data_IF_069661185056
#
_entry.id   IF_069661185056
#
_cell.length_a   1.000
_cell.length_b   1.000
_cell.length_c   1.000
_cell.angle_alpha   90.00
_cell.angle_beta   90.00
_cell.angle_gamma   90.00
#
_symmetry.space_group_name_H-M   'P 1'
#
loop_
_entity.id
_entity.type
_entity.pdbx_description
1 polymer ?
#
# COMPACT_ATOMS: atom_id res chain seq x y z
N UNK A 1 0.19 4.99 -39.96
CA UNK A 1 1.68 3.85 -38.83
C UNK A 1 2.71 4.83 -38.89
N UNK A 2 2.54 5.14 -37.47
CA UNK A 2 4.18 5.96 -37.29
C UNK A 2 5.50 5.24 -37.25
N UNK A 3 6.55 4.99 -38.46
CA UNK A 3 7.55 4.07 -38.55
C UNK A 3 8.70 4.58 -37.52
N UNK A 4 9.11 4.46 -36.52
CA UNK A 4 10.20 4.34 -35.96
C UNK A 4 11.93 3.67 -36.15
N UNK A 5 12.47 4.49 -37.01
CA UNK A 5 13.52 3.92 -37.33
C UNK A 5 14.67 4.26 -36.08
N UNK A 6 15.50 3.67 -35.96
CA UNK A 6 16.61 3.71 -35.01
C UNK A 6 18.06 4.18 -35.45
N UNK A 7 18.58 4.84 -35.53
CA UNK A 7 19.70 5.19 -35.70
C UNK A 7 20.78 4.81 -34.87
N UNK A 8 21.51 4.20 -36.15
CA UNK A 8 22.95 3.35 -35.56
C UNK A 8 23.94 4.47 -36.21
N UNK A 9 24.71 5.20 -35.30
CA UNK A 9 25.83 5.62 -35.67
C UNK A 9 26.91 5.14 -35.36
N UNK A 10 27.55 4.49 -36.67
CA UNK A 10 28.85 3.94 -36.31
C UNK A 10 29.87 5.05 -36.43
N UNK A 11 30.88 4.60 -35.15
CA UNK A 11 32.44 5.94 -35.39
C UNK A 11 33.58 4.96 -35.90
N UNK A 12 34.08 4.47 -36.51
CA UNK A 12 35.39 4.26 -36.60
C UNK A 12 36.62 4.97 -35.96
N UNK A 13 37.33 4.79 -34.89
CA UNK A 13 38.02 4.79 -34.21
C UNK A 13 39.20 3.80 -34.50
N UNK A 14 40.24 5.31 -35.53
CA UNK A 14 41.61 4.85 -35.68
C UNK A 14 42.21 4.63 -34.77
N UNK A 15 43.41 3.28 -34.31
CA UNK A 15 43.79 3.09 -32.99
C UNK A 15 45.28 3.26 -33.09
N UNK A 16 45.39 4.70 -32.12
CA UNK A 16 46.95 4.88 -31.94
C UNK A 16 47.52 4.21 -30.51
N UNK A 17 48.39 3.54 -30.17
CA UNK A 17 48.62 3.00 -28.52
C UNK A 17 50.26 3.92 -28.45
N UNK A 18 50.15 4.44 -27.30
CA UNK A 18 50.91 4.67 -26.83
C UNK A 18 50.81 4.28 -24.74
N UNK A 19 51.57 3.82 -24.12
CA UNK A 19 51.60 3.51 -22.57
C UNK A 19 52.57 4.23 -21.95
N UNK A 20 52.58 4.37 -20.69
CA UNK A 20 51.29 3.70 -19.85
C UNK A 20 51.55 4.46 -18.14
N UNK A 21 51.04 4.23 -16.74
CA UNK A 21 51.05 4.80 -15.61
C UNK A 21 50.00 6.27 -15.47
N UNK A 22 48.85 5.73 -14.84
CA UNK A 22 48.45 6.14 -13.48
C UNK A 22 47.41 5.97 -12.95
N UNK A 23 47.23 5.50 -11.46
CA UNK A 23 46.18 5.17 -10.82
C UNK A 23 45.02 5.89 -10.63
N UNK A 24 44.23 6.18 -11.37
CA UNK A 24 42.82 6.94 -10.95
C UNK A 24 41.53 6.24 -10.62
N UNK A 25 41.39 7.24 -9.53
CA UNK A 25 39.64 6.13 -8.93
C UNK A 25 38.58 6.41 -9.82
N UNK A 26 37.89 5.04 -10.08
CA UNK A 26 37.20 5.38 -10.73
C UNK A 26 35.34 5.63 -9.79
N UNK A 27 35.55 7.22 -9.47
CA UNK A 27 34.32 7.32 -9.31
C UNK A 27 32.98 7.25 -10.25
N UNK A 28 32.38 6.59 -10.07
CA UNK A 28 30.94 6.24 -10.80
C UNK A 28 30.53 7.46 -11.65
N UNK A 29 30.73 7.26 -12.60
CA UNK A 29 30.53 7.94 -13.87
C UNK A 29 28.85 7.70 -14.36
N UNK A 30 27.90 8.07 -13.41
CA UNK A 30 26.30 8.06 -14.39
C UNK A 30 26.16 8.33 -15.23
N UNK A 31 25.64 7.01 -16.41
CA UNK A 31 25.70 7.25 -17.91
C UNK A 31 24.98 8.72 -17.95
N UNK A 32 25.47 10.21 -18.04
CA UNK A 32 24.82 11.05 -18.65
C UNK A 32 24.31 10.65 -20.01
N UNK A 33 23.97 9.83 -20.37
CA UNK A 33 22.53 10.22 -22.03
C UNK A 33 22.21 10.95 -22.23
N UNK A 34 23.29 11.54 -23.27
CA UNK A 34 23.16 12.94 -24.20
C UNK A 34 21.91 12.52 -24.67
N UNK A 35 20.47 12.70 -24.59
CA UNK A 35 19.67 13.10 -25.00
C UNK A 35 19.62 13.77 -26.43
N UNK A 36 20.59 13.56 -27.10
CA UNK A 36 20.03 14.70 -28.09
C UNK A 36 18.81 13.88 -29.30
N UNK A 37 18.17 14.91 -28.75
CA UNK A 37 16.28 15.06 -29.10
C UNK A 37 16.83 14.29 -30.97
N UNK A 38 16.05 12.97 -30.64
CA UNK A 38 16.04 12.22 -32.25
C UNK A 38 14.68 13.55 -33.23
N UNK A 39 15.97 14.69 -33.64
CA UNK A 39 14.75 15.42 -34.31
C UNK A 39 13.67 15.03 -35.32
N UNK A 40 12.74 14.83 -35.29
CA UNK A 40 11.38 14.58 -35.75
C UNK A 40 11.71 14.40 -36.95
N UNK A 41 12.02 13.00 -37.65
CA UNK A 41 12.23 12.98 -39.31
C UNK A 41 11.44 14.23 -40.32
N UNK A 42 12.27 14.96 -40.90
CA UNK A 42 11.32 15.90 -41.66
C UNK A 42 12.37 15.78 -43.07
N UNK A 43 11.60 15.19 -43.76
CA UNK A 43 11.94 15.67 -45.45
C UNK A 43 12.43 17.00 -46.04
N UNK A 44 13.36 17.30 -46.38
CA UNK A 44 13.65 18.85 -46.48
C UNK A 44 12.63 18.95 -48.00
N UNK A 45 12.25 20.06 -48.21
CA UNK A 45 11.98 20.25 -49.38
C UNK A 45 12.68 20.64 -50.89
N UNK A 46 12.13 20.41 -52.35
CA UNK A 46 13.08 20.58 -52.95
C UNK A 46 13.54 21.94 -53.39
N UNK A 47 13.30 22.34 -53.23
CA UNK A 47 14.09 24.25 -53.06
C UNK A 47 15.11 24.41 -52.09
N UNK A 48 14.98 23.92 -50.63
CA UNK A 48 16.04 23.24 -49.82
C UNK A 48 16.78 22.29 -50.36
N UNK A 49 16.86 21.73 -51.17
CA UNK A 49 17.75 21.00 -51.58
C UNK A 49 18.42 21.48 -52.73
N UNK A 50 17.93 21.68 -53.53
CA UNK A 50 18.27 22.82 -54.85
C UNK A 50 18.93 23.83 -54.38
N UNK A 51 19.17 24.84 -53.35
CA UNK A 51 20.06 25.47 -53.09
C UNK A 51 21.16 24.85 -52.64
N UNK A 52 21.32 23.33 -51.82
CA UNK A 52 22.55 23.04 -51.29
C UNK A 52 23.19 22.46 -52.92
N UNK A 53 22.55 21.69 -53.48
CA UNK A 53 23.02 21.34 -54.93
C UNK A 53 23.61 22.31 -55.98
N UNK A 54 22.81 23.63 -56.20
CA UNK A 54 23.46 24.80 -56.54
C UNK A 54 24.70 25.47 -56.15
N UNK A 55 24.95 25.21 -54.55
CA UNK A 55 26.35 25.59 -54.25
C UNK A 55 27.61 24.85 -54.61
N UNK A 56 27.39 23.35 -54.47
CA UNK A 56 28.18 22.59 -54.97
C UNK A 56 28.76 22.71 -56.37
N UNK A 57 27.21 22.60 -57.12
CA UNK A 57 27.53 23.21 -58.63
C UNK A 57 28.69 23.94 -58.73
N UNK A 58 28.08 25.17 -58.25
CA UNK A 58 29.07 26.33 -58.50
C UNK A 58 30.16 26.61 -58.10
N UNK A 59 30.53 25.72 -57.25
CA UNK A 59 32.50 25.21 -56.88
C UNK A 59 33.01 24.23 -58.03
N UNK A 60 32.35 23.66 -59.40
CA UNK A 60 32.75 22.72 -59.80
C UNK A 60 32.42 21.41 -59.35
N UNK A 61 31.93 21.25 -58.48
CA UNK A 61 31.88 19.83 -57.81
C UNK A 61 30.88 18.78 -58.77
N UNK A 62 31.21 17.60 -59.11
CA UNK A 62 29.75 16.89 -60.11
C UNK A 62 29.75 15.75 -58.50
N UNK A 63 29.72 16.10 -57.19
CA UNK A 63 29.67 15.31 -56.34
C UNK A 63 28.62 15.54 -55.31
N UNK A 64 27.61 15.40 -54.52
CA UNK A 64 26.90 15.43 -53.43
C UNK A 64 26.88 14.98 -52.68
N UNK A 65 27.27 15.58 -51.30
CA UNK A 65 27.04 14.89 -49.89
C UNK A 65 25.89 14.55 -49.61
N UNK A 66 24.93 13.78 -49.39
CA UNK A 66 23.88 13.65 -49.01
C UNK A 66 23.66 13.97 -47.38
N UNK A 67 22.45 15.23 -47.27
CA UNK A 67 22.36 15.45 -45.98
C UNK A 67 20.91 15.15 -45.27
N UNK A 68 21.00 15.54 -43.98
CA UNK A 68 19.84 14.82 -43.36
C UNK A 68 18.25 15.12 -43.61
N UNK A 69 17.42 14.40 -44.24
CA UNK A 69 16.17 14.48 -44.26
C UNK A 69 15.75 14.70 -46.11
N UNK A 70 17.10 14.49 -46.72
CA UNK A 70 17.34 13.92 -48.11
C UNK A 70 17.08 12.97 -48.98
N UNK A 71 16.01 12.25 -49.69
CA UNK A 71 15.33 11.24 -50.26
C UNK A 71 16.67 11.18 -51.65
N UNK A 72 16.22 10.15 -52.46
CA UNK A 72 16.49 10.42 -53.82
C UNK A 72 15.54 11.11 -54.92
N UNK A 73 14.42 11.62 -54.50
CA UNK A 73 13.23 11.45 -55.29
C UNK A 73 13.11 13.04 -55.13
N UNK A 74 13.51 13.69 -53.93
CA UNK A 74 14.16 15.35 -53.47
C UNK A 74 15.44 15.58 -54.49
N UNK A 75 16.20 15.17 -54.13
CA UNK A 75 17.52 15.09 -55.24
C UNK A 75 17.59 15.02 -56.48
N UNK A 76 16.49 13.93 -57.04
CA UNK A 76 16.29 13.76 -58.55
C UNK A 76 15.30 15.19 -58.84
N UNK A 77 14.50 15.23 -58.52
CA UNK A 77 13.46 16.43 -58.57
C UNK A 77 14.36 18.24 -58.47
N UNK A 78 15.19 18.31 -57.83
CA UNK A 78 16.57 19.32 -58.06
C UNK A 78 17.19 19.38 -58.41
N UNK A 79 17.90 17.96 -59.22
CA UNK A 79 18.96 17.67 -60.79
C UNK A 79 17.83 17.83 -61.48
N UNK A 80 17.09 17.44 -61.76
CA UNK A 80 16.13 16.88 -62.98
C UNK A 80 16.28 15.25 -63.66
N UNK A 81 17.94 14.81 -62.64
CA UNK A 81 18.54 13.56 -63.15
C UNK A 81 17.36 12.47 -62.73
N UNK A 82 16.47 11.13 -63.46
CA UNK A 82 15.74 10.43 -62.88
C UNK A 82 16.17 9.72 -61.35
N UNK A 83 15.65 9.37 -60.50
CA UNK A 83 15.76 8.64 -59.39
C UNK A 83 16.66 7.22 -60.05
N UNK A 84 15.75 6.55 -61.18
CA UNK A 84 16.48 5.20 -61.71
C UNK A 84 18.46 5.57 -61.53
N UNK A 85 18.44 6.89 -62.61
CA UNK A 85 19.54 7.27 -62.87
C UNK A 85 20.52 6.99 -62.02
N UNK A 86 20.14 8.00 -61.21
CA UNK A 86 21.00 8.62 -60.15
C UNK A 86 21.15 7.31 -59.07
N UNK A 87 20.45 6.16 -58.93
CA UNK A 87 20.76 4.85 -58.49
C UNK A 87 21.65 4.05 -59.22
N UNK A 88 21.39 3.97 -60.36
CA UNK A 88 22.65 3.22 -61.65
C UNK A 88 23.67 3.99 -61.35
N UNK A 89 24.18 5.17 -61.08
CA UNK A 89 25.25 5.96 -61.49
C UNK A 89 26.01 5.80 -60.32
N UNK A 90 25.27 5.73 -58.78
CA UNK A 90 25.61 5.17 -57.76
C UNK A 90 25.70 3.78 -57.37
N UNK A 91 25.37 3.13 -58.20
CA UNK A 91 25.13 1.55 -57.97
C UNK A 91 24.56 1.51 -56.57
N UNK A 92 23.15 2.14 -56.69
CA UNK A 92 22.15 2.23 -55.14
C UNK A 92 21.41 0.66 -55.04
N UNK A 93 21.54 -0.19 -54.60
CA UNK A 93 20.56 -1.02 -54.87
C UNK A 93 19.45 -0.97 -53.77
N UNK A 94 19.31 -0.03 -52.82
CA UNK A 94 17.67 0.01 -52.78
C UNK A 94 17.34 1.95 -53.22
N UNK A 95 16.67 2.23 -53.89
CA UNK A 95 16.38 3.54 -54.03
C UNK A 95 15.76 4.37 -52.96
N UNK A 96 15.17 3.11 -52.05
CA UNK A 96 14.20 4.01 -50.56
C UNK A 96 14.83 4.21 -49.62
N UNK A 97 16.34 3.75 -49.76
CA UNK A 97 17.25 3.74 -48.77
C UNK A 97 18.81 4.80 -49.14
N UNK A 98 18.67 5.73 -48.96
CA UNK A 98 19.74 6.63 -48.90
C UNK A 98 20.29 6.91 -47.59
N UNK A 99 21.95 6.81 -47.10
CA UNK A 99 22.00 7.47 -45.93
C UNK A 99 22.87 8.69 -46.20
N UNK A 100 22.71 9.55 -44.92
CA UNK A 100 23.08 11.02 -44.57
C UNK A 100 24.47 11.03 -44.54
N UNK A 101 25.49 12.06 -45.16
CA UNK A 101 26.66 11.86 -44.74
C UNK A 101 27.12 10.86 -46.27
N UNK A 102 26.76 10.18 -46.63
CA UNK A 102 27.36 9.30 -48.14
C UNK A 102 27.47 10.91 -49.25
N UNK A 103 28.39 9.91 -50.75
CA UNK A 103 28.39 11.38 -51.63
C UNK A 103 27.72 10.46 -52.45
N UNK A 104 27.25 11.43 -53.48
CA UNK A 104 25.97 11.22 -54.35
C UNK A 104 27.00 11.48 -55.54
N UNK A 105 27.02 10.95 -57.11
CA UNK A 105 27.56 11.32 -58.02
C UNK A 105 26.58 11.51 -59.00
N UNK A 106 26.70 12.66 -59.84
CA UNK A 106 25.45 12.95 -61.06
C UNK A 106 26.18 12.92 -62.40
N UNK A 107 27.03 11.81 -62.92
CA UNK A 107 27.52 11.62 -64.28
C UNK A 107 28.43 10.40 -63.82
N UNK A 108 28.48 9.57 -64.89
CA UNK A 108 29.48 8.34 -64.66
C UNK A 108 30.60 8.20 -65.57
N UNK A 109 30.73 9.49 -66.24
CA UNK A 109 32.05 9.60 -67.12
C UNK A 109 32.92 10.73 -67.19
N UNK A 110 31.84 11.75 -66.81
CA UNK A 110 32.43 12.94 -66.41
C UNK A 110 31.98 14.07 -67.72
N UNK A 111 31.22 14.99 -66.94
CA UNK A 111 31.40 16.67 -66.91
C UNK A 111 30.22 16.78 -68.37
N UNK A 112 29.01 16.30 -68.16
CA UNK A 112 27.66 17.05 -68.34
C UNK A 112 26.53 17.64 -67.19
N UNK A 113 26.46 18.81 -66.65
CA UNK A 113 25.68 19.21 -65.63
C UNK A 113 24.88 20.52 -66.10
N UNK A 114 23.27 19.45 -66.25
CA UNK A 114 21.96 20.28 -66.75
C UNK A 114 21.30 20.89 -65.86
N UNK A 115 21.26 22.21 -65.53
CA UNK A 115 20.28 23.02 -64.53
C UNK A 115 19.63 24.08 -65.21
N UNK A 116 18.32 24.02 -64.74
CA UNK A 116 17.39 24.77 -64.89
C UNK A 116 17.81 26.36 -63.99
N UNK A 117 17.74 27.56 -64.60
CA UNK A 117 17.71 28.88 -64.13
C UNK A 117 16.59 28.77 -63.49
N UNK A 118 16.45 29.65 -62.95
CA UNK A 118 15.03 30.24 -61.98
C UNK A 118 14.07 31.26 -62.99
N UNK A 119 15.11 31.32 -64.36
CA UNK A 119 14.30 32.18 -65.45
C UNK A 119 13.74 31.27 -66.28
N UNK A 120 13.96 30.08 -66.23
CA UNK A 120 13.08 28.45 -66.86
C UNK A 120 14.05 28.19 -68.31
N UNK A 121 15.18 28.87 -68.03
CA UNK A 121 16.49 28.39 -69.12
C UNK A 121 17.64 27.37 -68.62
N UNK A 122 17.49 26.29 -69.82
CA UNK A 122 18.63 24.99 -69.02
C UNK A 122 19.55 24.96 -69.45
N UNK A 123 20.82 25.44 -68.91
CA UNK A 123 21.95 25.06 -69.11
C UNK A 123 23.24 24.17 -68.87
N UNK A 124 23.96 23.85 -70.31
CA UNK A 124 24.66 22.27 -69.97
C UNK A 124 26.02 23.07 -69.92
N UNK A 125 26.62 22.91 -69.29
CA UNK A 125 27.91 22.94 -69.20
C UNK A 125 29.03 21.62 -69.54
N UNK A 126 29.62 21.53 -70.56
CA UNK A 126 30.88 20.84 -70.90
C UNK A 126 32.08 21.11 -70.37
N UNK A 127 33.24 20.80 -69.82
CA UNK A 127 34.41 20.95 -69.43
C UNK A 127 35.96 20.59 -70.67
N UNK A 128 36.29 21.20 -71.53
CA UNK A 128 37.16 20.93 -72.71
C UNK A 128 38.61 20.35 -71.37
N UNK A 129 38.99 19.23 -72.78
CA UNK A 129 40.04 18.13 -72.28
C UNK A 129 40.81 18.70 -72.55
N UNK A 130 42.23 19.22 -71.91
CA UNK A 130 43.42 18.73 -72.03
C UNK A 130 44.50 17.81 -71.19
N UNK A 131 44.64 16.55 -71.79
CA UNK A 131 45.82 15.54 -71.44
C UNK A 131 46.69 15.95 -72.49
N UNK A 132 48.11 16.26 -72.48
CA UNK A 132 49.50 16.50 -72.94
C UNK A 132 49.97 14.88 -73.66
N UNK A 133 50.35 14.24 -74.69
CA UNK A 133 51.28 13.80 -74.82
C UNK A 133 52.54 13.90 -75.85
N UNK A 134 53.73 13.88 -75.92
CA UNK A 134 54.95 14.10 -76.50
C UNK A 134 54.90 13.70 -77.42
N UNK A 135 55.08 14.24 -78.77
CA UNK A 135 55.85 13.68 -79.84
C UNK A 135 56.36 14.83 -80.95
N UNK A 136 57.63 15.18 -81.07
CA UNK A 136 58.10 16.24 -81.61
C UNK A 136 58.51 15.79 -83.25
N UNK A 137 58.07 16.76 -83.74
CA UNK A 137 58.30 17.07 -85.46
C UNK A 137 59.28 18.23 -85.60
N UNK A 138 60.32 18.19 -86.44
CA UNK A 138 61.33 19.92 -86.48
C UNK A 138 60.92 20.28 -88.51
N UNK A 139 61.41 21.53 -88.32
CA UNK A 139 60.94 22.01 -89.40
C UNK A 139 60.71 21.71 -90.67
N UNK A 140 59.91 22.01 -91.74
CA UNK A 140 59.83 21.34 -92.70
C UNK A 140 60.25 22.04 -93.88
N UNK A 141 60.77 21.41 -95.12
CA UNK A 141 60.60 21.92 -96.90
C UNK A 141 60.38 20.99 -97.56
N UNK A 142 60.35 22.16 -98.70
CA UNK A 142 59.93 20.59 -100.05
C UNK A 142 60.99 21.17 -100.96
N UNK A 143 61.79 20.53 -102.22
CA UNK A 143 60.83 19.85 -103.38
C UNK A 143 62.05 19.04 -103.88
N UNK A 144 61.43 18.18 -104.70
CA UNK A 144 62.03 17.19 -105.81
C UNK A 144 63.84 16.43 -105.14
N UNK A 145 64.05 15.46 -105.93
CA UNK A 145 63.89 15.25 -107.26
C UNK A 145 64.16 13.60 -107.96
N UNK A 146 63.67 13.00 -109.01
CA UNK A 146 63.99 11.84 -109.13
C UNK A 146 65.19 11.24 -109.69
N UNK A 147 65.84 10.17 -109.10
CA UNK A 147 66.79 9.51 -109.68
C UNK A 147 67.06 8.01 -109.59
N UNK A 148 66.20 7.27 -110.84
CA UNK A 148 66.30 5.96 -111.07
C UNK A 148 68.04 5.29 -111.14
N UNK A 149 68.14 3.99 -111.42
CA UNK A 149 69.02 3.34 -111.40
C UNK A 149 70.19 2.74 -110.18
N UNK A 150 69.91 1.58 -110.01
CA UNK A 150 70.17 0.41 -111.24
C UNK A 150 70.60 -0.83 -110.33
N UNK A 151 69.61 -2.26 -110.37
CA UNK A 151 70.00 -3.09 -109.71
C UNK A 151 71.18 -4.56 -110.41
N UNK A 152 71.48 -4.51 -109.36
CA UNK A 152 72.45 -5.20 -109.43
C UNK A 152 72.24 -6.72 -108.83
N UNK A 153 72.37 -7.64 -108.88
CA UNK A 153 72.22 -8.99 -108.35
C UNK A 153 72.18 -9.03 -106.76
N UNK A 154 70.28 -9.44 -106.95
CA UNK A 154 69.65 -9.95 -105.37
C UNK A 154 68.92 -11.19 -105.66
N UNK A 155 69.42 -12.57 -106.06
CA UNK A 155 68.70 -13.65 -105.82
C UNK A 155 69.02 -14.27 -104.41
N UNK A 156 69.90 -14.24 -104.16
CA UNK A 156 70.37 -14.59 -102.45
C UNK A 156 69.32 -14.04 -101.22
N UNK A 157 69.37 -12.88 -101.66
CA UNK A 157 68.51 -12.00 -100.03
C UNK A 157 67.18 -11.95 -100.20
N UNK A 158 66.38 -11.64 -101.59
CA UNK A 158 64.79 -11.95 -101.01
C UNK A 158 64.46 -13.31 -100.70
N UNK A 159 65.42 -14.32 -100.83
CA UNK A 159 64.97 -15.74 -100.29
C UNK A 159 65.43 -15.38 -98.41
N UNK A 160 66.05 -15.08 -97.92
CA UNK A 160 66.72 -14.60 -96.54
C UNK A 160 65.30 -13.82 -95.96
N UNK A 161 64.93 -12.61 -96.10
CA UNK A 161 64.14 -11.94 -96.39
C UNK A 161 62.71 -12.42 -96.13
N UNK A 162 62.67 -13.30 -97.70
CA UNK A 162 61.26 -13.95 -97.02
C UNK A 162 61.13 -15.05 -95.77
N UNK A 163 62.10 -15.71 -95.94
CA UNK A 163 62.14 -16.51 -94.81
C UNK A 163 62.02 -15.63 -93.33
N UNK A 164 62.95 -14.50 -93.22
CA UNK A 164 62.47 -14.11 -91.90
C UNK A 164 61.67 -13.18 -91.86
N UNK A 165 60.74 -12.70 -92.83
CA UNK A 165 59.39 -12.06 -92.67
C UNK A 165 58.67 -13.68 -92.28
N UNK A 166 58.69 -14.32 -92.79
CA UNK A 166 57.84 -15.69 -92.15
C UNK A 166 58.21 -16.30 -90.89
N UNK A 167 59.30 -16.23 -90.43
CA UNK A 167 59.63 -16.43 -89.21
C UNK A 167 59.60 -15.18 -87.85
N UNK A 168 59.63 -13.99 -88.36
CA UNK A 168 58.78 -12.62 -87.41
C UNK A 168 57.28 -12.83 -87.56
N UNK A 169 56.17 -13.34 -88.92
CA UNK A 169 55.03 -13.76 -88.65
C UNK A 169 54.52 -14.87 -87.65
N UNK A 170 55.27 -15.82 -87.53
CA UNK A 170 54.90 -17.24 -86.95
C UNK A 170 55.49 -16.58 -85.00
N UNK A 171 56.62 -15.70 -84.98
CA UNK A 171 56.77 -15.67 -83.95
C UNK A 171 55.79 -14.54 -83.18
N UNK A 172 55.46 -13.53 -84.15
CA UNK A 172 53.94 -12.76 -83.66
C UNK A 172 52.78 -13.33 -83.26
N UNK A 173 52.60 -14.58 -84.50
CA UNK A 173 51.30 -15.27 -84.33
C UNK A 173 51.68 -16.08 -82.66
N UNK A 174 52.64 -16.73 -82.53
CA UNK A 174 53.11 -17.57 -81.20
C UNK A 174 53.20 -16.75 -80.05
N UNK A 175 53.48 -15.29 -80.38
CA UNK A 175 53.49 -13.79 -79.28
C UNK A 175 51.94 -13.66 -78.56
N UNK A 176 51.40 -13.51 -79.44
CA UNK A 176 49.87 -13.26 -79.64
C UNK A 176 48.83 -14.48 -79.14
N UNK A 177 49.23 -16.03 -79.61
CA UNK A 177 48.66 -16.53 -78.99
C UNK A 177 48.52 -17.33 -77.35
N UNK A 178 50.42 -16.80 -77.00
CA UNK A 178 51.01 -16.95 -75.65
C UNK A 178 49.93 -15.54 -74.51
N UNK A 179 50.37 -14.64 -75.60
CA UNK A 179 49.02 -13.25 -74.54
C UNK A 179 47.83 -13.33 -74.15
N UNK A 180 46.82 -14.03 -75.42
CA UNK A 180 45.57 -14.31 -75.81
C UNK A 180 45.09 -15.81 -74.69
N UNK A 181 46.16 -16.57 -74.63
CA UNK A 181 46.36 -17.48 -72.99
C UNK A 181 46.39 -16.92 -72.04
N UNK A 182 47.28 -16.11 -71.57
CA UNK A 182 47.45 -15.04 -70.32
C UNK A 182 46.55 -14.24 -69.79
N UNK A 183 45.73 -13.78 -70.90
CA UNK A 183 44.69 -12.84 -70.70
C UNK A 183 43.68 -13.61 -70.25
N UNK A 184 43.31 -14.63 -71.04
CA UNK A 184 41.93 -15.80 -70.90
C UNK A 184 42.20 -16.71 -69.40
N UNK A 185 43.38 -16.91 -68.47
CA UNK A 185 43.84 -17.08 -67.63
C UNK A 185 43.88 -16.08 -66.33
N UNK A 186 44.17 -14.76 -66.58
CA UNK A 186 43.50 -13.86 -65.38
C UNK A 186 42.26 -13.46 -65.69
N UNK A 187 41.57 -13.51 -66.78
CA UNK A 187 40.26 -13.38 -66.59
C UNK A 187 39.02 -14.48 -65.99
N UNK A 188 39.53 -15.80 -66.34
CA UNK A 188 39.23 -17.01 -65.16
C UNK A 188 39.35 -16.51 -63.92
N UNK A 189 40.85 -16.37 -63.45
CA UNK A 189 41.07 -16.12 -62.24
C UNK A 189 40.41 -15.11 -61.24
N UNK A 190 40.07 -13.74 -62.09
CA UNK A 190 39.27 -13.14 -61.47
C UNK A 190 37.94 -12.76 -61.46
N UNK A 191 37.00 -13.94 -62.20
CA UNK A 191 35.89 -15.21 -62.27
C UNK A 191 35.82 -15.20 -61.21
N UNK A 192 37.14 -16.62 -60.70
CA UNK A 192 36.69 -17.09 -59.57
C UNK A 192 37.27 -16.53 -58.17
N UNK A 193 37.96 -15.39 -58.56
CA UNK A 193 37.72 -14.51 -57.16
C UNK A 193 36.30 -13.43 -56.93
N UNK A 194 35.92 -13.58 -57.81
CA UNK A 194 34.17 -12.66 -57.71
C UNK A 194 33.42 -13.90 -57.22
N UNK A 195 33.91 -14.98 -57.51
CA UNK A 195 32.44 -15.96 -56.83
C UNK A 195 33.04 -16.36 -55.58
N UNK A 196 34.40 -16.99 -55.05
CA UNK A 196 34.77 -16.82 -53.64
C UNK A 196 34.18 -15.54 -53.07
N UNK A 197 34.36 -14.84 -53.58
CA UNK A 197 34.05 -13.43 -52.41
C UNK A 197 32.27 -13.45 -52.33
N UNK A 198 31.82 -13.20 -53.08
CA UNK A 198 30.05 -13.60 -53.34
C UNK A 198 29.81 -14.95 -52.71
N UNK A 199 30.59 -15.98 -52.48
CA UNK A 199 29.79 -16.93 -51.60
C UNK A 199 30.80 -16.83 -50.03
N UNK A 200 31.45 -16.00 -50.18
CA UNK A 200 31.96 -15.61 -48.61
C UNK A 200 30.91 -14.77 -47.94
N UNK A 201 30.79 -13.86 -48.59
CA UNK A 201 29.46 -13.02 -48.21
C UNK A 201 28.13 -13.16 -47.66
N UNK A 202 27.61 -14.08 -49.04
CA UNK A 202 26.20 -14.96 -48.64
C UNK A 202 27.05 -15.85 -46.98
N UNK A 203 27.72 -16.46 -47.20
CA UNK A 203 28.04 -17.43 -45.71
C UNK A 203 27.85 -16.51 -44.42
N UNK A 204 28.09 -14.76 -44.65
CA UNK A 204 28.54 -14.16 -43.82
C UNK A 204 26.95 -13.77 -43.26
N UNK A 205 26.34 -12.94 -44.35
CA UNK A 205 25.18 -12.94 -44.20
C UNK A 205 24.16 -13.82 -43.68
N UNK A 206 23.98 -15.13 -43.82
CA UNK A 206 23.41 -16.05 -43.66
C UNK A 206 23.87 -16.19 -42.20
N UNK A 207 25.31 -16.49 -41.57
CA UNK A 207 25.32 -16.40 -40.19
C UNK A 207 24.81 -14.66 -39.38
N UNK A 208 24.72 -13.82 -39.74
CA UNK A 208 24.66 -12.92 -38.84
C UNK A 208 22.81 -13.12 -39.15
N UNK A 209 22.27 -13.20 -40.06
CA UNK A 209 21.12 -13.58 -39.73
C UNK A 209 20.50 -14.55 -39.12
N UNK A 210 21.09 -15.95 -38.49
CA UNK A 210 20.81 -17.21 -37.66
C UNK A 210 21.14 -16.25 -36.14
N UNK A 211 22.17 -15.66 -36.10
CA UNK A 211 22.48 -14.55 -34.81
C UNK A 211 21.07 -14.15 -34.53
N UNK A 212 20.66 -13.50 -35.41
CA UNK A 212 19.78 -12.57 -34.68
C UNK A 212 18.84 -13.25 -34.31
N UNK A 213 18.45 -14.29 -35.32
CA UNK A 213 17.16 -15.12 -34.73
C UNK A 213 17.41 -16.25 -32.95
N UNK A 214 18.31 -16.35 -33.36
CA UNK A 214 18.56 -16.76 -31.97
C UNK A 214 18.28 -15.90 -30.74
N UNK A 215 19.05 -14.64 -30.84
CA UNK A 215 18.97 -13.66 -30.06
C UNK A 215 17.86 -13.10 -29.40
N UNK A 216 16.81 -12.92 -30.70
CA UNK A 216 15.18 -12.81 -31.03
C UNK A 216 14.97 -13.71 -30.03
N UNK A 217 15.31 -15.52 -30.56
CA UNK A 217 14.22 -16.60 -29.47
C UNK A 217 14.95 -16.59 -28.37
N UNK A 218 15.99 -16.60 -28.04
CA UNK A 218 16.51 -16.28 -26.22
C UNK A 218 15.59 -15.07 -25.68
N UNK A 219 15.49 -13.97 -25.98
CA UNK A 219 15.00 -12.98 -25.75
C UNK A 219 13.34 -13.03 -25.40
N UNK A 220 12.56 -13.72 -26.23
CA UNK A 220 11.34 -13.82 -26.30
C UNK A 220 10.91 -15.09 -25.06
N UNK A 221 11.75 -15.70 -24.66
CA UNK A 221 11.90 -17.18 -23.62
C UNK A 221 12.26 -17.00 -22.54
N UNK A 222 13.39 -15.10 -22.20
CA UNK A 222 13.27 -14.68 -20.98
C UNK A 222 12.08 -13.57 -20.94
N UNK A 223 11.47 -13.48 -22.12
CA UNK A 223 10.15 -12.39 -21.72
C UNK A 223 9.06 -13.19 -21.24
N UNK A 224 8.96 -14.26 -21.78
CA UNK A 224 7.84 -15.67 -21.43
C UNK A 224 8.00 -16.28 -20.16
N UNK A 225 9.31 -16.44 -19.63
CA UNK A 225 9.98 -16.98 -17.76
C UNK A 225 9.91 -15.76 -17.26
N UNK A 226 9.82 -14.26 -17.82
CA UNK A 226 9.63 -13.64 -16.73
C UNK A 226 7.78 -13.33 -16.15
N UNK A 227 6.97 -13.38 -17.47
CA UNK A 227 6.04 -13.58 -17.20
C UNK A 227 5.30 -14.46 -16.75
N UNK A 228 5.95 -15.61 -16.53
CA UNK A 228 5.36 -16.89 -15.50
C UNK A 228 5.73 -16.50 -14.71
N UNK A 229 6.61 -16.03 -13.80
CA UNK A 229 7.23 -15.85 -12.66
C UNK A 229 6.44 -14.53 -12.08
N UNK A 230 5.78 -14.15 -12.84
CA UNK A 230 4.76 -12.83 -12.02
C UNK A 230 3.75 -13.11 -11.88
N UNK A 231 3.39 -14.30 -12.88
CA UNK A 231 1.96 -14.82 -12.89
C UNK A 231 2.13 -15.26 -11.53
N UNK A 232 2.90 -16.40 -11.30
CA UNK A 232 3.50 -17.45 -10.31
C UNK A 232 3.23 -16.79 -8.87
N UNK A 233 4.36 -15.56 -8.66
CA UNK A 233 4.12 -14.31 -7.73
C UNK A 233 2.85 -14.15 -7.34
N UNK A 234 2.15 -13.59 -8.22
CA UNK A 234 0.93 -12.84 -8.17
C UNK A 234 -0.31 -14.14 -7.51
N UNK A 235 -0.50 -15.21 -8.20
CA UNK A 235 -1.00 -16.51 -7.66
C UNK A 235 -0.77 -16.58 -6.52
N UNK A 236 0.81 -16.48 -6.05
CA UNK A 236 1.06 -16.93 -4.36
C UNK A 236 0.53 -16.22 -3.29
N UNK A 237 0.57 -14.81 -3.74
CA UNK A 237 0.10 -13.54 -3.08
C UNK A 237 -1.67 -12.99 -2.51
N UNK A 238 -1.98 -14.14 -3.72
CA UNK A 238 -3.67 -14.16 -3.86
C UNK A 238 -4.79 -15.25 -2.79
N UNK A 239 -3.21 -16.83 -2.97
CA UNK A 239 -3.70 -17.53 -2.12
C UNK A 239 -3.07 -17.47 -0.32
N UNK A 240 -2.20 -16.42 -0.39
CA UNK A 240 -1.64 -15.61 1.35
C UNK A 240 -2.94 -15.27 1.49
N UNK A 241 -3.84 -13.87 0.62
CA UNK A 241 -4.57 -13.31 1.12
C UNK A 241 -5.73 -14.37 1.60
N UNK A 242 -6.17 -14.87 0.62
CA UNK A 242 -7.03 -15.81 0.76
C UNK A 242 -7.44 -16.89 2.03
N UNK A 243 -5.97 -16.89 2.46
CA UNK A 243 -5.73 -17.59 3.44
C UNK A 243 -5.80 -17.21 4.59
N UNK A 244 -5.26 -15.57 4.68
CA UNK A 244 -5.35 -15.01 5.49
C UNK A 244 -6.78 -14.72 6.36
N UNK A 245 -7.93 -14.28 4.98
CA UNK A 245 -8.88 -13.43 5.47
C UNK A 245 -9.66 -14.91 6.18
N UNK A 246 -9.37 -16.12 5.51
CA UNK A 246 -10.37 -17.33 5.99
C UNK A 246 -9.99 -17.65 7.90
N UNK A 247 -8.75 -17.29 7.78
CA UNK A 247 -8.49 -17.70 9.89
C UNK A 247 -8.79 -16.25 10.45
N UNK A 248 -8.70 -15.24 9.51
CA UNK A 248 -9.27 -13.90 10.13
C UNK A 248 -10.79 -14.30 10.64
N UNK A 249 -11.39 -14.86 9.77
CA UNK A 249 -13.13 -15.23 9.58
C UNK A 249 -13.01 -16.38 10.89
N UNK A 250 -12.25 -17.28 10.86
CA UNK A 250 -12.24 -18.44 11.74
C UNK A 250 -11.98 -18.30 13.56
N UNK A 251 -11.22 -17.02 13.24
CA UNK A 251 -11.69 -16.51 14.47
C UNK A 251 -12.24 -15.57 15.39
N UNK A 252 -13.16 -14.92 14.31
CA UNK A 252 -13.80 -13.63 14.89
C UNK A 252 -15.02 -14.98 15.13
N UNK A 253 -15.78 -15.78 14.24
CA UNK A 253 -16.90 -16.36 14.60
C UNK A 253 -16.36 -17.34 16.28
N UNK A 254 -15.19 -18.08 16.03
CA UNK A 254 -14.48 -18.23 17.40
C UNK A 254 -14.98 -17.48 18.58
N UNK A 255 -14.28 -16.09 18.78
CA UNK A 255 -14.66 -15.13 19.89
C UNK A 255 -16.40 -14.94 19.88
N UNK A 256 -16.99 -14.14 18.60
CA UNK A 256 -18.21 -14.54 19.02
C UNK A 256 -19.27 -16.19 19.21
N UNK A 257 -18.82 -17.12 19.52
CA UNK A 257 -18.93 -18.40 19.95
C UNK A 257 -18.88 -18.33 21.32
N UNK A 258 -17.84 -17.79 22.12
CA UNK A 258 -16.90 -17.82 23.45
C UNK A 258 -18.05 -16.50 23.83
N UNK A 259 -18.11 -15.06 23.24
CA UNK A 259 -18.94 -14.37 24.16
C UNK A 259 -19.98 -14.73 24.22
N UNK A 260 -21.33 -15.51 23.19
CA UNK A 260 -21.95 -15.83 23.43
C UNK A 260 -22.59 -17.07 24.53
N UNK A 261 -21.60 -18.14 24.64
CA UNK A 261 -21.00 -18.48 25.98
C UNK A 261 -21.38 -18.31 27.34
N UNK A 262 -20.29 -17.29 27.37
CA UNK A 262 -20.60 -16.40 28.50
C UNK A 262 -21.33 -16.02 28.88
N UNK A 263 -22.34 -14.81 28.10
CA UNK A 263 -23.21 -14.33 28.34
C UNK A 263 -24.74 -15.57 28.94
N UNK A 264 -24.59 -16.55 28.14
CA UNK A 264 -25.93 -17.40 28.65
C UNK A 264 -25.25 -18.31 29.64
N UNK A 265 -23.94 -18.26 30.53
CA UNK A 265 -23.36 -18.74 31.43
C UNK A 265 -23.35 -17.84 32.60
N UNK A 266 -23.32 -16.70 32.36
CA UNK A 266 -23.89 -15.35 33.32
C UNK A 266 -25.44 -15.02 33.66
N UNK A 267 -26.58 -15.40 32.47
CA UNK A 267 -27.49 -15.47 32.54
C UNK A 267 -28.29 -16.16 33.19
N UNK A 268 -27.47 -18.10 33.37
CA UNK A 268 -27.97 -19.04 33.79
C UNK A 268 -27.46 -19.09 35.54
N UNK A 269 -26.09 -18.39 35.79
CA UNK A 269 -26.08 -18.19 37.13
C UNK A 269 -26.80 -16.78 37.71
N UNK A 270 -27.40 -15.64 36.77
CA UNK A 270 -28.38 -14.57 37.55
C UNK A 270 -29.53 -15.74 37.65
N UNK A 271 -29.99 -16.51 36.60
CA UNK A 271 -31.31 -16.93 37.06
C UNK A 271 -31.29 -17.81 38.32
N UNK A 272 -30.51 -18.74 38.49
CA UNK A 272 -29.85 -19.71 39.58
C UNK A 272 -29.61 -18.84 40.73
N UNK A 273 -29.15 -17.68 41.18
CA UNK A 273 -28.88 -16.85 41.89
C UNK A 273 -30.69 -16.15 42.25
N UNK A 274 -31.46 -15.46 41.71
CA UNK A 274 -32.54 -15.15 41.50
C UNK A 274 -33.17 -16.15 42.31
N UNK A 275 -33.12 -17.23 42.24
CA UNK A 275 -34.38 -18.67 42.33
C UNK A 275 -34.17 -19.18 43.72
N UNK A 276 -33.26 -18.75 44.16
CA UNK A 276 -32.28 -18.92 45.29
C UNK A 276 -33.18 -18.05 46.62
N UNK A 277 -32.58 -17.35 45.74
CA UNK A 277 -33.17 -15.71 46.87
C UNK A 277 -34.77 -15.69 46.76
N UNK A 278 -35.53 -15.97 45.93
CA UNK A 278 -36.91 -16.16 45.75
C UNK A 278 -37.52 -17.27 47.32
N UNK A 279 -36.62 -18.53 46.91
CA UNK A 279 -36.92 -19.78 48.23
C UNK A 279 -36.06 -19.32 49.44
N UNK A 280 -35.61 -18.58 49.71
CA UNK A 280 -35.23 -17.94 51.00
C UNK A 280 -35.81 -16.93 51.31
N UNK A 281 -36.56 -15.90 50.92
CA UNK A 281 -37.53 -15.05 50.85
C UNK A 281 -39.12 -15.57 51.45
N UNK A 282 -39.35 -17.08 50.60
CA UNK A 282 -40.66 -17.75 51.18
C UNK A 282 -40.21 -18.61 52.31
N UNK A 283 -39.12 -19.13 52.17
CA UNK A 283 -38.64 -19.71 53.49
C UNK A 283 -38.93 -18.54 54.82
N UNK A 284 -38.32 -18.02 55.32
CA UNK A 284 -38.45 -16.70 55.98
C UNK A 284 -40.10 -15.77 56.11
N UNK A 285 -40.96 -16.33 55.04
CA UNK A 285 -42.09 -15.94 55.21
C UNK A 285 -43.08 -16.91 55.69
N UNK A 286 -42.77 -18.12 55.74
CA UNK A 286 -43.35 -18.97 56.25
C UNK A 286 -43.05 -19.73 57.60
N UNK A 287 -41.75 -19.01 57.89
CA UNK A 287 -40.93 -19.21 59.43
C UNK A 287 -41.67 -18.05 60.24
N UNK A 288 -41.76 -16.68 59.56
CA UNK A 288 -42.06 -15.60 60.26
C UNK A 288 -43.96 -15.74 60.87
N UNK A 289 -44.57 -16.38 59.44
CA UNK A 289 -46.49 -16.68 60.15
C UNK A 289 -46.19 -18.20 60.72
N UNK A 290 -45.51 -18.98 60.75
CA UNK A 290 -45.27 -20.02 61.73
C UNK A 290 -45.30 -19.27 63.43
N UNK A 291 -44.18 -18.64 63.43
CA UNK A 291 -44.07 -18.09 64.74
C UNK A 291 -45.20 -17.04 65.04
N UNK A 292 -45.80 -16.16 64.19
CA UNK A 292 -46.97 -15.54 64.70
C UNK A 292 -47.94 -16.33 65.16
N UNK A 293 -48.60 -17.54 64.39
CA UNK A 293 -49.27 -18.57 64.74
C UNK A 293 -49.38 -19.04 66.09
N UNK A 294 -47.87 -19.61 66.58
CA UNK A 294 -47.57 -19.98 67.65
C UNK A 294 -47.70 -18.52 69.47
N UNK A 295 -47.13 -17.60 68.92
CA UNK A 295 -47.55 -16.68 69.25
C UNK A 295 -49.26 -16.25 69.62
N UNK A 296 -50.03 -16.46 68.62
CA UNK A 296 -51.30 -16.15 69.03
C UNK A 296 -51.58 -16.97 69.60
N UNK A 297 -51.56 -18.91 69.59
CA UNK A 297 -51.96 -19.69 69.70
C UNK A 297 -51.43 -19.97 71.32
N UNK A 298 -50.58 -19.08 72.04
CA UNK A 298 -50.00 -18.78 73.27
C UNK A 298 -50.56 -17.82 73.86
N UNK A 299 -51.66 -17.18 73.58
CA UNK A 299 -52.21 -15.24 73.66
C UNK A 299 -53.51 -16.50 74.10
N UNK A 300 -53.87 -16.85 73.51
CA UNK A 300 -55.61 -17.70 73.62
C UNK A 300 -55.24 -18.39 74.94
N UNK A 301 -54.29 -19.52 74.75
CA UNK A 301 -53.78 -20.32 76.10
C UNK A 301 -53.92 -19.50 77.16
N UNK A 302 -52.85 -18.26 76.85
CA UNK A 302 -53.08 -17.78 78.59
C UNK A 302 -54.11 -16.97 78.84
N UNK A 303 -55.35 -16.52 77.86
CA UNK A 303 -56.56 -15.99 78.17
C UNK A 303 -57.93 -17.12 78.42
N UNK A 304 -57.73 -18.06 78.24
CA UNK A 304 -58.51 -19.48 78.96
C UNK A 304 -57.94 -19.67 80.12
N UNK A 305 -56.74 -19.66 80.34
CA UNK A 305 -55.92 -19.99 81.79
C UNK A 305 -56.45 -18.97 82.78
N UNK A 306 -56.45 -17.83 82.52
CA UNK A 306 -56.77 -16.56 83.12
C UNK A 306 -58.34 -16.35 83.32
N UNK A 307 -59.26 -16.98 82.37
CA UNK A 307 -60.59 -17.21 82.41
C UNK A 307 -61.02 -18.73 83.58
N UNK A 308 -60.22 -19.21 83.63
CA UNK A 308 -60.60 -20.51 84.07
C UNK A 308 -59.97 -20.08 85.83
N UNK A 309 -58.99 -18.95 86.27
CA UNK A 309 -58.39 -19.11 88.16
C UNK A 309 -59.40 -18.51 88.27
N UNK A 310 -60.44 -19.56 89.18
CA UNK A 310 -61.25 -18.76 90.11
C UNK A 310 -60.28 -19.01 91.70
N UNK A 311 -59.80 -17.68 91.37
CA UNK A 311 -58.78 -17.29 92.74
C UNK A 311 -59.59 -16.34 94.00
N UNK A 312 -60.09 -17.30 94.69
CA UNK A 312 -60.80 -16.19 95.70
C UNK A 312 -59.91 -14.86 96.73
N UNK A 313 -59.91 -14.41 96.03
CA UNK A 313 -59.12 -13.17 96.76
C UNK A 313 -60.30 -11.76 97.56
N UNK A 314 -60.36 -12.25 98.80
CA UNK A 314 -61.17 -12.16 100.06
C UNK A 314 -60.50 -10.30 100.28
N UNK A 315 -61.17 -9.70 99.59
CA UNK A 315 -61.55 -8.08 99.62
C UNK A 315 -62.68 -7.80 100.86
N UNK A 316 -62.16 -6.87 101.56
CA UNK A 316 -63.26 -6.63 102.77
C UNK A 316 -63.94 -5.03 102.00
N UNK A 317 -64.71 -4.18 102.65
CA UNK A 317 -65.22 -3.24 102.53
C UNK A 317 -64.40 -2.78 101.40
N UNK A 318 -65.03 -2.24 100.30
CA UNK A 318 -64.64 -1.31 99.04
C UNK A 318 -65.25 -0.03 99.64
N UNK A 319 -64.19 0.80 99.30
CA UNK A 319 -64.38 2.47 99.66
C UNK A 319 -63.87 3.07 98.39
N UNK A 320 -64.64 3.99 98.20
CA UNK A 320 -64.26 4.85 97.08
C UNK A 320 -63.90 5.93 97.63
N UNK A 321 -62.70 6.39 97.47
CA UNK A 321 -61.87 7.60 97.57
C UNK A 321 -61.13 8.34 96.80
N UNK A 322 -60.94 10.01 97.55
CA UNK A 322 -59.98 10.52 96.22
C UNK A 322 -58.54 10.51 97.02
N UNK A 323 -58.10 9.64 95.85
CA UNK A 323 -56.55 9.35 95.93
C UNK A 323 -55.29 10.56 95.41
N UNK A 324 -54.55 11.11 95.88
CA UNK A 324 -53.13 11.36 95.57
C UNK A 324 -52.40 10.76 95.68
N UNK A 325 -51.05 11.31 95.38
CA UNK A 325 -49.29 10.50 95.56
C UNK A 325 -48.78 11.78 96.11
N UNK A 326 -47.45 10.97 96.64
CA UNK A 326 -46.29 11.64 97.81
C UNK A 326 -45.72 11.07 97.45
N UNK A 327 -44.33 11.48 97.47
CA UNK A 327 -42.89 10.94 97.93
C UNK A 327 -41.96 11.44 98.62
N UNK A 328 -41.33 10.56 99.72
CA UNK A 328 -40.40 10.99 100.62
C UNK A 328 -38.82 11.70 100.19
N UNK A 329 -39.05 11.90 98.88
CA UNK A 329 -37.91 12.04 98.05
C UNK A 329 -38.08 13.41 97.51
N UNK A 330 -39.05 14.07 97.90
CA UNK A 330 -39.78 15.40 97.43
C UNK A 330 -38.94 16.40 98.06
N UNK A 331 -38.98 17.71 97.71
CA UNK A 331 -38.00 18.44 98.64
C UNK A 331 -39.01 19.14 99.98
N UNK A 332 -39.14 18.79 101.05
CA UNK A 332 -39.82 19.74 102.54
C UNK A 332 -39.82 18.60 103.41
N UNK A 333 -40.40 17.32 102.59
CA UNK A 333 -40.80 16.08 103.06
C UNK A 333 -40.05 14.97 104.16
N UNK A 334 -40.63 14.21 105.23
CA UNK A 334 -39.61 13.66 106.34
C UNK A 334 -39.88 11.84 105.71
N UNK A 335 -38.77 11.22 106.26
CA UNK A 335 -38.31 9.55 105.85
C UNK A 335 -39.44 9.21 106.75
N UNK A 336 -40.23 9.65 107.86
CA UNK A 336 -41.14 8.90 108.52
C UNK A 336 -42.29 9.51 108.76
N UNK A 337 -43.35 8.23 108.77
CA UNK A 337 -44.58 8.38 108.88
C UNK A 337 -45.43 8.76 110.41
N UNK A 338 -46.51 9.25 110.86
CA UNK A 338 -46.87 9.59 111.96
C UNK A 338 -47.02 8.61 112.65
N UNK A 339 -46.89 6.95 112.12
CA UNK A 339 -47.35 6.04 112.92
C UNK A 339 -45.45 5.58 113.87
N UNK A 340 -44.58 6.14 112.92
CA UNK A 340 -43.37 5.76 112.73
C UNK A 340 -42.45 5.11 111.87
N UNK A 341 -42.99 4.17 110.96
CA UNK A 341 -42.65 3.77 109.91
C UNK A 341 -41.54 4.40 109.36
N UNK A 342 -40.28 3.84 108.86
CA UNK A 342 -39.37 4.25 108.05
C UNK A 342 -39.59 3.77 106.16
N UNK A 343 -39.78 5.09 105.73
CA UNK A 343 -40.40 5.05 104.59
C UNK A 343 -39.28 4.19 103.23
N UNK A 344 -38.13 3.99 104.31
CA UNK A 344 -36.50 4.06 103.28
C UNK A 344 -36.87 2.40 103.37
N UNK A 345 -37.21 1.76 104.62
CA UNK A 345 -37.56 0.22 104.82
C UNK A 345 -38.70 0.14 104.35
N UNK A 346 -39.71 0.25 104.43
CA UNK A 346 -41.34 0.37 104.23
C UNK A 346 -41.44 1.00 103.22
N UNK A 347 -42.10 1.30 101.68
CA UNK A 347 -42.51 2.59 100.96
C UNK A 347 -44.02 2.56 100.89
N UNK A 348 -44.27 1.17 100.93
CA UNK A 348 -45.84 0.80 100.55
C UNK A 348 -46.93 0.91 101.26
N UNK A 349 -46.80 2.31 101.94
CA UNK A 349 -47.50 2.58 102.98
C UNK A 349 -48.78 4.14 102.37
N UNK A 350 -49.73 4.61 102.95
CA UNK A 350 -50.68 5.28 102.43
C UNK A 350 -50.82 6.60 103.89
N UNK A 351 -50.80 7.65 103.23
CA UNK A 351 -51.80 8.67 104.79
C UNK A 351 -53.06 8.38 104.37
N UNK A 352 -53.75 8.66 105.77
CA UNK A 352 -55.50 8.47 105.57
C UNK A 352 -55.96 9.60 106.99
N UNK A 353 -57.36 9.42 106.79
CA UNK A 353 -58.21 10.01 107.81
C UNK A 353 -57.87 8.61 109.06
N UNK A 354 -57.90 8.83 110.19
CA UNK A 354 -58.01 7.25 111.24
C UNK A 354 -59.72 7.16 111.52
N UNK A 355 -60.44 8.04 111.43
CA UNK A 355 -61.77 7.86 111.58
C UNK A 355 -62.30 7.00 110.15
N UNK A 356 -61.69 6.78 109.47
CA UNK A 356 -62.01 6.27 108.16
C UNK A 356 -61.65 5.22 108.00
N UNK A 357 -60.22 4.99 107.97
CA UNK A 357 -59.47 3.94 107.95
C UNK A 357 -58.43 3.79 108.98
N UNK A 358 -58.59 2.74 109.95
CA UNK A 358 -57.53 3.03 111.16
C UNK A 358 -56.16 2.75 110.35
N UNK A 359 -55.53 3.48 111.55
CA UNK A 359 -53.91 2.62 110.81
C UNK A 359 -53.52 1.69 111.48
N UNK A 360 -52.61 1.18 110.70
CA UNK A 360 -52.39 0.00 110.81
C UNK A 360 -53.39 -1.27 109.57
N UNK A 361 -54.33 -0.80 109.31
CA UNK A 361 -55.03 -1.12 108.03
C UNK A 361 -54.51 -1.58 107.08
N UNK A 362 -54.17 -2.91 106.43
CA UNK A 362 -53.52 -2.99 104.75
C UNK A 362 -55.45 -3.11 104.50
N UNK A 363 -55.00 -2.40 103.12
CA UNK A 363 -55.73 -1.97 101.61
C UNK A 363 -55.16 -2.80 100.55
N UNK A 364 -55.89 -2.92 99.57
CA UNK A 364 -55.43 -3.11 98.12
C UNK A 364 -55.74 -2.15 97.07
N UNK A 365 -55.26 -1.20 96.25
CA UNK A 365 -55.00 -0.55 95.45
C UNK A 365 -54.95 -1.40 94.25
N UNK A 366 -56.31 -1.17 93.16
CA UNK A 366 -56.10 -2.11 92.25
C UNK A 366 -55.05 -1.40 91.17
N UNK A 367 -54.68 -2.04 90.96
CA UNK A 367 -53.37 -1.82 89.67
C UNK A 367 -51.75 -1.37 90.22
N UNK A 368 -51.99 -1.30 91.36
CA UNK A 368 -50.65 -0.62 92.67
C UNK A 368 -50.00 -1.76 93.36
N UNK A 369 -51.59 -2.44 93.46
CA UNK A 369 -51.30 -3.41 94.69
C UNK A 369 -51.65 -2.99 96.21
N UNK A 370 -51.08 -3.60 97.45
CA UNK A 370 -51.24 -3.46 99.06
C UNK A 370 -50.73 -2.58 99.76
N UNK A 371 -51.05 -1.67 100.50
CA UNK A 371 -50.29 -0.76 100.87
C UNK A 371 -51.00 -0.24 102.43
N UNK A 372 -50.24 -0.20 103.33
CA UNK A 372 -50.43 0.07 105.10
C UNK A 372 -50.88 0.99 105.35
N UNK A 373 -52.17 1.43 105.99
CA UNK A 373 -52.49 3.21 106.59
C UNK A 373 -51.33 2.97 107.64
N UNK A 374 -50.16 4.04 107.27
CA UNK A 374 -49.43 4.15 108.56
C UNK A 374 -49.02 5.74 108.47
N UNK A 375 -49.56 6.39 107.73
CA UNK A 375 -49.31 7.95 108.12
C UNK A 375 -50.27 8.78 108.00
N UNK A 376 -50.76 9.79 108.39
CA UNK A 376 -51.71 11.09 108.53
C UNK A 376 -51.57 12.28 108.41
N UNK A 377 -52.37 13.08 107.53
CA UNK A 377 -51.99 14.31 106.85
C UNK A 377 -53.08 15.34 107.11
N UNK A 378 -52.72 16.40 107.26
CA UNK A 378 -53.48 17.75 107.80
C UNK A 378 -54.83 18.09 106.57
N UNK A 379 -54.26 17.79 105.70
CA UNK A 379 -55.40 17.94 104.52
C UNK A 379 -56.14 16.65 103.63
N UNK A 380 -55.74 15.19 104.73
CA UNK A 380 -56.21 14.13 104.27
C UNK A 380 -56.86 13.74 105.34
N UNK A 381 -58.34 14.35 105.17
CA UNK A 381 -59.71 13.94 105.99
C UNK A 381 -60.76 13.59 105.09
N UNK A 382 -61.56 12.73 105.68
CA UNK A 382 -62.39 11.93 104.97
C UNK A 382 -62.28 10.56 104.43
N UNK A 383 -63.13 10.40 103.41
CA UNK A 383 -62.54 9.43 102.19
C UNK A 383 -61.80 9.80 101.16
N UNK A 384 -60.30 10.17 102.05
CA UNK A 384 -58.93 10.54 101.07
C UNK A 384 -57.75 9.84 101.47
N UNK A 385 -57.71 9.58 100.63
CA UNK A 385 -56.24 8.90 100.78
C UNK A 385 -54.76 9.91 99.88
N UNK A 386 -53.84 9.25 100.37
CA UNK A 386 -52.54 9.70 100.04
C UNK A 386 -51.19 9.07 99.65
N UNK A 387 -50.99 8.28 98.47
CA UNK A 387 -50.19 6.81 98.88
C UNK A 387 -49.04 7.81 98.61
N UNK A 388 -48.02 6.53 98.80
CA UNK A 388 -46.53 6.71 99.32
C UNK A 388 -45.76 6.50 97.72
N UNK A 389 -44.89 6.71 97.12
CA UNK A 389 -43.88 6.22 96.29
C UNK A 389 -42.71 6.10 96.30
N UNK A 390 -41.96 5.50 95.86
CA UNK A 390 -40.09 5.75 96.04
C UNK A 390 -39.54 7.01 94.98
N UNK A 391 -40.80 6.53 93.56
CA UNK A 391 -40.11 7.14 92.77
C UNK A 391 -41.04 8.70 92.81
N UNK A 392 -39.81 10.03 92.42
CA UNK A 392 -41.46 11.10 92.04
C UNK A 392 -41.52 11.09 91.41
N UNK A 393 -41.41 10.40 89.98
CA UNK A 393 -41.63 10.23 88.38
C UNK A 393 -43.18 9.43 88.80
N UNK A 394 -43.26 8.83 89.95
CA UNK A 394 -44.45 7.69 89.93
C UNK A 394 -45.75 8.79 90.50
N UNK A 395 -45.45 9.49 91.23
CA UNK A 395 -46.11 10.66 91.86
C UNK A 395 -46.81 11.30 91.02
N UNK A 396 -46.18 11.50 90.06
CA UNK A 396 -46.87 12.15 88.93
C UNK A 396 -47.27 11.57 87.44
N UNK A 397 -47.33 10.38 87.43
CA UNK A 397 -47.73 9.47 87.00
C UNK A 397 -49.32 8.90 87.34
N UNK A 398 -49.36 8.54 88.68
CA UNK A 398 -50.39 8.53 89.46
C UNK A 398 -51.22 9.65 89.48
N UNK A 399 -51.08 10.81 89.96
CA UNK A 399 -51.96 11.39 90.17
C UNK A 399 -52.76 12.14 90.95
N UNK A 400 -54.00 12.93 90.47
CA UNK A 400 -55.16 12.80 91.34
C UNK A 400 -56.39 11.98 90.64
N UNK A 401 -57.26 10.61 91.45
CA UNK A 401 -57.99 10.11 90.96
C UNK A 401 -58.84 9.51 91.70
N UNK A 402 -60.36 9.29 91.62
CA UNK A 402 -61.41 8.71 92.40
C UNK A 402 -61.29 7.41 92.01
N UNK A 403 -60.48 6.34 92.95
CA UNK A 403 -60.51 4.95 92.73
C UNK A 403 -61.14 4.49 94.18
N UNK A 404 -61.81 3.20 93.70
CA UNK A 404 -62.17 2.01 94.99
C UNK A 404 -60.71 1.30 95.25
N UNK A 405 -61.08 1.76 96.96
CA UNK A 405 -59.72 0.43 96.83
C UNK A 405 -60.69 -0.45 98.00
N UNK A 406 -59.90 -1.43 98.33
CA UNK A 406 -60.35 -2.54 99.12
C UNK A 406 -59.64 -2.60 100.26
N UNK A 407 -60.30 -2.78 101.46
CA UNK A 407 -59.73 -2.78 102.92
C UNK A 407 -59.59 -4.52 102.73
N UNK A 408 -58.53 -4.62 104.10
CA UNK A 408 -58.04 -5.68 103.67
C UNK A 408 -57.58 -6.49 105.38
N UNK A 409 -58.58 -6.90 105.89
CA UNK A 409 -58.35 -6.84 107.61
C UNK A 409 -57.82 -8.45 108.22
#
# INVERSE_FOLDING_TARGET
MKKTLRLAVAALSLSATIAPLSTVKVSAFESTIFSASVGSWRSRSIEEVQSSVNEVVASGNQIYTIQWGDTLGTISAATGISVNDLASINQIANPDLIIAGSVLYFDAVNHTLTYTEPNGEEVTVAAEETLVEDTIVEDGYLIEEIAEWELEDSSEYVAEEEAARLAAEEAARLAAEEEAARLAAEEEAANLAVEEEAARLAAEEEAARLATEEEAANLAAEEEAANLAVEEEAARLAAEEEAANLAAEEEAARLAAEEEAARLAAEEEAARLAAEEEAANLAAEEEAARLAAEEEAARLAAEEEAANSTDPTVYGTAITVEATAYSRNEAGLGNFTADGTDLRNESNVIAVDPSVIPLGTTVYIPGWGYYRAADTGGAIVGNKIDVHFENVADTYQFGRQSITIYIVD
#
